data_IF_015951902376
#
_entry.id   IF_015951902376
#
_cell.length_a   1.000
_cell.length_b   1.000
_cell.length_c   1.000
_cell.angle_alpha   90.00
_cell.angle_beta   90.00
_cell.angle_gamma   90.00
#
_symmetry.space_group_name_H-M   'P 1'
#
loop_
_entity.id
_entity.type
_entity.pdbx_description
1 polymer ?
#
# COMPACT_ATOMS: atom_id res chain seq x y z
N UNK A 1 -6.35 -7.58 -25.83
CA UNK A 1 -7.18 -6.25 -25.65
C UNK A 1 -6.61 -6.97 -23.86
N UNK A 2 -6.90 -7.85 -23.38
CA UNK A 2 -6.77 -8.20 -21.77
C UNK A 2 -5.50 -8.17 -21.46
N UNK A 3 -4.35 -9.01 -22.16
CA UNK A 3 -3.23 -8.60 -21.56
C UNK A 3 -2.38 -7.36 -21.14
N UNK A 4 -2.81 -6.27 -22.54
CA UNK A 4 -2.32 -4.71 -22.32
C UNK A 4 -3.14 -4.29 -21.15
N UNK A 5 -4.37 -4.52 -20.83
CA UNK A 5 -4.95 -4.03 -19.39
C UNK A 5 -4.30 -4.58 -17.90
N UNK A 6 -3.77 -6.19 -18.33
CA UNK A 6 -3.36 -6.55 -17.18
C UNK A 6 -2.05 -5.89 -16.64
N UNK A 7 -1.25 -6.02 -17.76
CA UNK A 7 0.04 -5.12 -17.84
C UNK A 7 -0.34 -3.86 -16.94
N UNK A 8 -1.07 -2.71 -17.69
CA UNK A 8 -1.27 -1.23 -17.17
C UNK A 8 -1.98 -1.80 -14.80
N UNK A 9 -2.55 -2.17 -15.56
CA UNK A 9 -3.09 -2.49 -13.97
C UNK A 9 -1.71 -2.47 -12.81
N UNK A 10 -1.17 -3.88 -13.32
CA UNK A 10 0.17 -4.43 -12.76
C UNK A 10 1.01 -3.11 -12.20
N UNK A 11 1.26 -2.11 -13.77
CA UNK A 11 2.28 -1.38 -13.68
C UNK A 11 2.13 0.16 -12.62
N UNK A 12 0.83 0.51 -12.40
CA UNK A 12 -0.10 1.39 -12.09
C UNK A 12 0.62 0.65 -9.92
N UNK A 13 -0.41 -0.31 -9.83
CA UNK A 13 -0.29 -0.85 -8.71
C UNK A 13 1.23 -0.96 -7.91
N UNK A 14 2.13 -0.95 -8.78
CA UNK A 14 3.71 -0.94 -8.78
C UNK A 14 4.05 0.21 -8.39
N UNK A 15 3.66 1.53 -9.36
CA UNK A 15 3.91 2.82 -8.96
C UNK A 15 3.35 3.31 -7.85
N UNK A 16 2.47 2.83 -7.70
CA UNK A 16 1.55 3.59 -6.70
C UNK A 16 2.37 3.16 -5.07
N UNK A 17 2.72 1.44 -4.60
CA UNK A 17 3.68 1.28 -3.76
C UNK A 17 4.61 1.77 -3.71
N UNK A 18 5.38 2.02 -4.81
CA UNK A 18 6.69 2.23 -4.58
C UNK A 18 7.38 3.86 -4.56
N UNK A 19 6.12 4.36 -5.01
CA UNK A 19 5.94 6.05 -4.62
C UNK A 19 6.12 6.22 -3.28
N UNK A 20 4.94 5.38 -2.29
CA UNK A 20 4.70 5.23 -1.37
C UNK A 20 5.62 5.17 -0.42
N UNK A 21 6.36 4.00 -0.76
CA UNK A 21 7.30 3.34 0.09
C UNK A 21 9.31 4.51 -0.17
N UNK A 22 9.07 4.82 -1.35
CA UNK A 22 9.99 6.41 -1.19
C UNK A 22 9.67 7.49 -0.60
N UNK A 23 8.17 7.77 -0.78
CA UNK A 23 7.72 9.29 -0.09
C UNK A 23 8.17 8.98 1.61
N UNK A 24 8.00 7.65 2.13
CA UNK A 24 8.00 7.26 3.38
C UNK A 24 9.17 7.14 3.75
N UNK A 25 10.74 6.61 3.36
CA UNK A 25 11.77 6.98 3.80
C UNK A 25 12.25 8.63 3.25
N UNK A 26 12.28 9.20 2.21
CA UNK A 26 12.63 10.59 2.10
C UNK A 26 11.64 11.19 2.45
N UNK A 27 10.77 11.70 2.93
CA UNK A 27 10.04 12.19 3.65
C UNK A 27 9.31 11.97 4.96
N UNK A 28 9.66 10.94 5.69
CA UNK A 28 8.79 10.12 6.60
C UNK A 28 7.88 11.43 7.55
N UNK A 29 8.33 12.40 8.04
CA UNK A 29 7.90 13.22 8.77
C UNK A 29 6.77 14.02 7.94
N UNK A 30 6.59 14.19 6.77
CA UNK A 30 5.40 14.80 5.82
C UNK A 30 4.71 13.38 5.61
N UNK A 31 5.02 12.41 5.28
CA UNK A 31 4.23 11.14 4.73
C UNK A 31 3.31 10.71 5.94
N UNK A 32 4.03 10.55 6.77
CA UNK A 32 3.31 10.15 8.59
C UNK A 32 2.57 10.84 8.72
N UNK A 33 2.93 12.32 8.65
CA UNK A 33 1.91 13.48 8.85
C UNK A 33 0.32 13.32 8.35
N UNK A 34 0.67 13.04 7.04
CA UNK A 34 -0.27 12.97 5.84
C UNK A 34 -1.06 12.20 6.26
N UNK A 35 -0.64 10.60 6.76
CA UNK A 35 -1.29 9.70 7.33
C UNK A 35 -2.01 10.05 8.45
N UNK A 36 -2.03 11.07 8.91
CA UNK A 36 -2.44 11.24 10.10
C UNK A 36 -2.04 10.81 11.67
N UNK A 37 -0.37 10.01 11.58
CA UNK A 37 0.11 10.08 12.39
C UNK A 37 0.77 11.70 13.44
N UNK A 38 0.57 11.44 14.46
CA UNK A 38 1.37 12.57 15.41
C UNK A 38 2.47 12.60 15.09
N UNK A 39 3.28 14.18 15.20
CA UNK A 39 4.23 14.51 15.06
C UNK A 39 5.25 13.94 16.50
N UNK A 40 5.43 12.83 16.65
CA UNK A 40 6.24 11.93 17.70
C UNK A 40 7.65 11.75 17.74
N UNK A 41 8.79 11.69 18.61
CA UNK A 41 9.99 10.74 18.08
C UNK A 41 9.90 9.87 17.42
N UNK A 42 8.94 8.63 17.12
CA UNK A 42 9.23 7.38 16.56
C UNK A 42 8.51 7.06 15.60
N UNK A 43 7.53 8.41 15.52
CA UNK A 43 6.71 8.63 14.07
C UNK A 43 7.60 8.51 12.21
N UNK A 44 8.77 8.91 12.71
CA UNK A 44 9.70 8.73 11.06
C UNK A 44 10.41 7.15 11.27
N UNK A 45 10.69 6.79 11.94
CA UNK A 45 11.02 5.56 12.00
C UNK A 45 9.95 4.37 11.63
N UNK A 46 8.11 4.54 12.19
CA UNK A 46 7.06 4.03 12.07
C UNK A 46 6.70 4.07 10.25
N UNK A 47 7.03 5.59 10.29
CA UNK A 47 6.60 5.81 8.87
C UNK A 47 7.53 5.11 7.70
N UNK A 48 9.06 4.83 7.76
CA UNK A 48 10.25 3.95 7.11
C UNK A 48 9.70 2.82 7.42
N UNK A 49 9.21 2.14 8.43
CA UNK A 49 9.06 0.91 8.57
C UNK A 49 7.86 0.36 7.74
N UNK A 50 6.96 1.15 7.50
CA UNK A 50 5.57 1.00 6.67
C UNK A 50 6.11 1.27 5.08
N UNK A 51 6.95 2.01 5.30
CA UNK A 51 7.29 1.97 3.33
C UNK A 51 8.42 0.94 3.25
N UNK A 52 9.17 0.21 3.64
CA UNK A 52 9.88 -0.69 3.53
C UNK A 52 9.10 -1.65 3.24
N UNK A 53 7.60 -2.17 3.93
CA UNK A 53 6.97 -2.87 3.60
C UNK A 53 6.69 -2.74 1.97
N UNK A 54 6.17 -1.48 1.46
CA UNK A 54 5.42 -1.28 0.50
C UNK A 54 6.56 -1.49 -0.66
N UNK A 55 7.91 -0.99 -0.49
CA UNK A 55 8.67 -1.25 -1.62
C UNK A 55 9.33 -2.20 -1.85
N UNK A 56 9.43 -3.47 -0.76
CA UNK A 56 9.42 -4.57 -0.90
C UNK A 56 8.36 -5.19 -1.59
N UNK A 57 6.55 -5.30 -1.64
CA UNK A 57 5.81 -5.48 -2.06
C UNK A 57 6.49 -4.60 -3.97
N UNK A 58 6.58 -4.10 -3.85
CA UNK A 58 6.18 -2.81 -5.43
C UNK A 58 7.55 -3.98 -5.86
N UNK A 59 8.45 -4.10 -5.32
CA UNK A 59 9.53 -4.89 -5.85
C UNK A 59 9.53 -5.88 -6.28
N UNK A 60 8.89 -6.89 -5.54
CA UNK A 60 8.17 -8.55 -5.94
C UNK A 60 7.01 -8.57 -6.72
N UNK A 61 6.16 -7.78 -7.08
CA UNK A 61 5.39 -7.61 -8.16
C UNK A 61 5.80 -7.50 -9.41
N UNK A 62 6.83 -6.79 -9.71
CA UNK A 62 7.78 -6.41 -10.83
C UNK A 62 8.42 -7.17 -11.35
N UNK A 63 8.83 -8.41 -10.27
CA UNK A 63 9.77 -9.93 -10.94
C UNK A 63 9.03 -10.62 -12.08
N UNK A 64 9.23 -10.03 -13.28
CA UNK A 64 9.04 -11.00 -14.48
C UNK A 64 9.48 -12.54 -14.35
N UNK A 65 10.63 -12.84 -13.53
CA UNK A 65 11.19 -13.90 -13.77
C UNK A 65 10.21 -15.16 -12.61
N UNK A 66 9.37 -14.73 -11.98
CA UNK A 66 8.97 -16.08 -11.39
C UNK A 66 7.67 -15.24 -10.96
N UNK A 67 6.42 -15.78 -11.75
CA UNK A 67 5.27 -15.65 -11.99
C UNK A 67 4.24 -15.89 -10.63
N UNK A 68 4.56 -16.98 -10.44
CA UNK A 68 4.57 -16.98 -8.77
C UNK A 68 5.15 -16.71 -8.21
N UNK A 69 6.00 -16.16 -7.96
CA UNK A 69 6.51 -14.94 -6.67
C UNK A 69 5.22 -13.12 -6.71
N UNK A 70 5.49 -13.74 -8.02
CA UNK A 70 4.43 -12.04 -8.47
C UNK A 70 2.97 -12.39 -7.67
N UNK A 71 2.70 -13.55 -8.15
CA UNK A 71 0.62 -13.75 -7.74
C UNK A 71 0.98 -13.79 -6.08
N UNK A 72 1.83 -14.16 -5.65
CA UNK A 72 2.01 -14.35 -3.62
C UNK A 72 1.73 -12.72 -3.79
N UNK A 73 2.88 -12.06 -4.03
CA UNK A 73 3.35 -10.55 -3.57
C UNK A 73 2.14 -9.58 -3.74
N UNK A 74 1.27 -10.20 -4.77
CA UNK A 74 -0.29 -9.55 -5.12
C UNK A 74 -1.08 -10.05 -3.82
N UNK A 75 -1.16 -10.91 -3.65
CA UNK A 75 -2.01 -11.57 -2.10
C UNK A 75 -1.49 -10.99 -1.22
N UNK A 76 0.08 -11.12 -0.99
CA UNK A 76 0.35 -11.06 0.70
C UNK A 76 0.01 -9.18 0.21
N UNK A 77 0.50 -8.04 -0.34
CA UNK A 77 -0.15 -7.51 -0.87
C UNK A 77 -1.48 -6.82 -0.32
N UNK A 78 -2.45 -7.49 -0.89
CA UNK A 78 -4.09 -7.51 -0.79
C UNK A 78 -4.48 -7.54 0.34
N UNK A 79 -3.78 -8.70 1.31
CA UNK A 79 -3.87 -8.90 2.71
C UNK A 79 -3.57 -7.34 3.70
N UNK A 80 -2.49 -7.33 3.41
CA UNK A 80 -1.90 -5.98 3.86
C UNK A 80 -2.66 -4.72 3.95
N UNK A 81 -3.66 -4.50 2.55
CA UNK A 81 -4.46 -2.96 2.49
C UNK A 81 -5.26 -3.66 3.10
N UNK A 82 -5.76 -4.82 3.62
CA UNK A 82 -7.00 -4.99 4.56
C UNK A 82 -6.71 -4.70 5.51
N UNK A 83 -5.82 -5.44 6.36
CA UNK A 83 -5.04 -5.51 7.57
C UNK A 83 -5.10 -3.88 7.77
N UNK A 84 -4.60 -3.04 6.69
CA UNK A 84 -4.02 -1.32 7.28
C UNK A 84 -5.96 -0.75 7.41
N UNK A 85 -6.50 -1.10 6.26
CA UNK A 85 -7.92 -0.78 6.47
C UNK A 85 -8.58 -1.38 7.49
N UNK A 86 -8.90 -1.84 8.19
CA UNK A 86 -9.09 -2.50 9.88
C UNK A 86 -8.13 -1.72 10.89
N UNK A 87 -6.98 -1.49 10.70
CA UNK A 87 -6.50 -0.77 11.61
C UNK A 87 -7.17 0.77 11.45
N UNK A 88 -7.41 1.29 10.16
CA UNK A 88 -8.12 2.58 10.20
C UNK A 88 -9.08 2.81 10.86
N UNK A 89 -9.90 1.83 10.40
CA UNK A 89 -11.74 1.62 11.23
C UNK A 89 -11.55 1.41 12.73
N UNK A 90 -10.28 0.69 13.41
CA UNK A 90 -9.91 0.90 14.94
C UNK A 90 -9.69 2.13 15.25
N UNK A 91 -8.58 2.83 14.51
CA UNK A 91 -8.23 4.02 14.95
C UNK A 91 -9.38 5.02 14.84
N UNK A 92 -10.00 5.42 14.11
CA UNK A 92 -11.07 6.19 14.07
C UNK A 92 -12.34 5.97 15.15
N UNK A 93 -12.54 4.52 15.53
CA UNK A 93 -13.03 4.01 16.49
C UNK A 93 -12.66 4.49 17.83
N UNK A 94 -11.34 4.12 18.28
CA UNK A 94 -10.62 4.81 19.36
C UNK A 94 -10.32 6.12 19.22
N UNK A 95 -10.77 6.63 18.73
CA UNK A 95 -10.12 8.35 18.21
C UNK A 95 -8.86 8.77 18.39
N UNK A 96 -8.19 7.55 18.24
CA UNK A 96 -6.96 8.00 17.84
C UNK A 96 -6.28 8.31 16.14
N UNK A 97 -7.18 8.00 15.19
CA UNK A 97 -6.81 8.53 13.93
C UNK A 97 -7.67 10.29 13.47
N UNK A 98 -6.37 10.95 12.88
CA UNK A 98 -7.25 12.27 12.63
C UNK A 98 -8.40 11.90 11.58
N UNK A 99 -9.22 12.88 11.42
CA UNK A 99 -9.87 12.70 10.19
C UNK A 99 -9.36 12.46 8.92
N UNK A 100 -8.16 13.44 8.42
CA UNK A 100 -7.57 13.46 7.39
C UNK A 100 -6.88 11.79 7.15
N UNK A 101 -6.49 11.36 8.00
CA UNK A 101 -5.70 10.55 8.45
C UNK A 101 -6.09 9.25 8.01
N UNK A 102 -7.75 9.27 8.59
CA UNK A 102 -8.99 7.96 8.07
C UNK A 102 -9.25 8.28 6.84
N UNK A 103 -9.32 9.39 6.04
CA UNK A 103 -9.66 9.79 4.10
C UNK A 103 -8.26 9.08 3.82
N UNK A 104 -7.22 9.58 4.16
CA UNK A 104 -5.66 9.21 3.36
C UNK A 104 -5.35 8.06 3.92
N UNK A 105 -4.82 7.38 5.13
CA UNK A 105 -4.79 6.14 5.26
C UNK A 105 -5.69 4.69 5.40
N UNK A 106 -7.10 5.07 5.58
CA UNK A 106 -8.10 4.50 5.42
C UNK A 106 -8.76 4.32 3.61
N UNK A 107 -8.82 5.54 3.33
CA UNK A 107 -9.40 5.49 2.03
C UNK A 107 -8.27 4.85 1.39
N UNK A 108 -7.00 5.09 1.13
CA UNK A 108 -5.68 4.76 0.54
C UNK A 108 -5.81 3.26 0.64
N UNK A 109 -5.37 2.59 1.90
CA UNK A 109 -5.63 1.11 2.12
C UNK A 109 -7.16 0.33 1.24
N UNK A 110 -7.94 0.86 1.30
CA UNK A 110 -8.79 0.57 0.56
C UNK A 110 -8.77 0.59 -0.78
N UNK A 111 -8.38 1.61 -1.98
CA UNK A 111 -7.82 1.79 -2.93
C UNK A 111 -7.22 0.82 -3.21
N UNK A 112 -6.04 0.56 -2.34
CA UNK A 112 -5.02 -0.13 -3.10
C UNK A 112 -5.71 -1.59 -2.90
N UNK A 113 -6.88 -2.01 -1.99
CA UNK A 113 -7.11 -3.74 -1.63
C UNK A 113 -7.87 -3.51 -3.08
N UNK A 114 -9.09 -2.43 -3.60
CA UNK A 114 -9.74 -2.98 -4.43
C UNK A 114 -8.67 -3.04 -5.76
N UNK A 115 -7.72 -2.33 -5.97
CA UNK A 115 -6.71 -2.78 -7.12
C UNK A 115 -5.74 -3.67 -7.31
N UNK A 116 -5.83 -4.53 -6.00
CA UNK A 116 -5.15 -5.84 -5.84
C UNK A 116 -5.91 -6.91 -6.03
N UNK A 117 -7.37 -6.72 -5.75
CA UNK A 117 -8.28 -7.59 -6.23
C UNK A 117 -8.42 -7.66 -7.93
N UNK A 118 -8.51 -6.51 -7.96
CA UNK A 118 -8.61 -6.30 -9.90
C UNK A 118 -7.08 -6.80 -10.52
N UNK A 119 -6.20 -6.44 -10.16
CA UNK A 119 -4.78 -7.36 -10.62
C UNK A 119 -4.63 -9.22 -10.47
N UNK A 120 -5.37 -8.97 -9.25
CA UNK A 120 -5.18 -10.61 -9.04
C UNK A 120 -6.20 -11.58 -10.22
N UNK A 121 -7.76 -10.87 -10.15
CA UNK A 121 -8.46 -11.31 -11.26
C UNK A 121 -8.23 -11.20 -12.72
N UNK A 122 -7.23 -10.12 -13.40
CA UNK A 122 -6.67 -10.08 -14.13
C UNK A 122 -5.68 -10.83 -14.19
N UNK A 123 -4.73 -11.40 -13.04
CA UNK A 123 -3.36 -12.53 -13.42
C UNK A 123 -3.84 -13.75 -13.83
N UNK A 124 -5.10 -13.94 -12.83
CA UNK A 124 -5.49 -15.41 -13.15
C UNK A 124 -6.24 -15.75 -14.12
N UNK A 125 -6.17 -14.95 -15.42
CA UNK A 125 -6.94 -14.94 -16.76
C UNK A 125 -5.88 -15.10 -18.13
#
# INVERSE_FOLDING_TARGET
>A
MTSTRNSALIRTFFALRFATGVAAWLAPNKTGRLMGLNAGRDQPFTTQLFGSRELTLALAITDSASPRLRTRALQMGLLTDLLDAVAAVRGVRARTLSPTGAIVAGGGAALFAGLGVAALNSDQR
#
